data_IF_046269076514
#
_entry.id   IF_046269076514
#
_cell.length_a   1.000
_cell.length_b   1.000
_cell.length_c   1.000
_cell.angle_alpha   90.00
_cell.angle_beta   90.00
_cell.angle_gamma   90.00
#
_symmetry.space_group_name_H-M   'P 1'
#
loop_
_entity.id
_entity.type
_entity.pdbx_description
1 polymer ?
#
# COMPACT_ATOMS: atom_id res chain seq x y z
N UNK A 1 8.05 -2.80 4.13
CA UNK A 1 7.70 -3.49 2.92
C UNK A 1 6.52 -2.53 2.65
N UNK A 2 5.50 -2.53 1.35
CA UNK A 2 4.72 -1.99 1.26
C UNK A 2 3.10 -2.83 1.61
N UNK A 3 1.71 -2.46 1.56
CA UNK A 3 0.79 -3.02 1.29
C UNK A 3 -0.61 -2.18 0.53
N UNK A 4 -0.70 -3.03 -0.61
CA UNK A 4 -1.73 -2.30 -1.44
C UNK A 4 -2.57 -3.36 -1.75
N UNK A 5 -3.71 -2.73 -2.16
CA UNK A 5 -5.29 -3.23 -2.21
C UNK A 5 -5.80 -2.92 -3.76
N UNK A 6 -5.86 -4.27 -4.26
CA UNK A 6 -6.88 -3.95 -5.94
C UNK A 6 -8.03 -4.54 -5.62
N UNK A 7 -8.85 -3.70 -5.97
CA UNK A 7 -10.06 -3.97 -5.81
C UNK A 7 -10.46 -3.67 -7.47
N UNK A 8 -11.05 -5.36 -8.08
CA UNK A 8 -11.85 -5.75 -9.42
C UNK A 8 -13.41 -5.69 -9.48
N UNK A 9 -13.69 -4.76 -10.58
CA UNK A 9 -14.89 -4.67 -10.94
C UNK A 9 -15.23 -5.74 -11.55
N UNK A 10 -16.50 -5.98 -12.02
CA UNK A 10 -17.49 -7.15 -12.75
C UNK A 10 -17.20 -6.55 -13.76
N UNK A 11 -16.60 -5.65 -14.14
CA UNK A 11 -16.45 -5.61 -15.93
C UNK A 11 -14.69 -5.24 -16.39
N UNK A 12 -14.44 -6.36 -15.50
CA UNK A 12 -12.92 -6.24 -15.09
C UNK A 12 -11.71 -5.28 -15.04
N UNK A 13 -12.16 -4.18 -14.72
CA UNK A 13 -11.64 -3.02 -14.33
C UNK A 13 -11.17 -2.94 -13.07
N UNK A 14 -10.48 -2.16 -12.82
CA UNK A 14 -9.69 -2.02 -10.87
C UNK A 14 -9.17 -0.96 -10.41
N UNK A 15 -9.32 -0.83 -9.48
CA UNK A 15 -8.43 0.51 -8.80
C UNK A 15 -7.82 0.14 -7.59
N UNK A 16 -6.54 0.67 -7.62
CA UNK A 16 -5.53 0.22 -6.92
C UNK A 16 -4.85 1.53 -6.12
N UNK A 17 -4.78 0.87 -4.33
CA UNK A 17 -4.38 2.15 -3.31
C UNK A 17 -3.24 1.33 -2.73
N UNK A 18 -2.60 2.71 -2.45
CA UNK A 18 -1.19 2.06 -1.25
C UNK A 18 -2.26 2.58 -0.18
N UNK A 19 -1.67 1.30 1.05
CA UNK A 19 -2.14 1.41 1.96
C UNK A 19 -1.35 2.20 3.46
N UNK A 20 -1.63 3.40 4.04
CA UNK A 20 -1.44 3.73 4.69
C UNK A 20 -1.54 3.39 6.49
N UNK A 21 -0.31 3.23 7.31
CA UNK A 21 -0.42 3.15 8.58
C UNK A 21 -1.63 3.93 9.85
N UNK A 22 -1.27 5.09 9.33
CA UNK A 22 -1.47 5.98 9.77
C UNK A 22 -2.07 7.67 8.58
N UNK A 23 -2.97 8.32 8.68
CA UNK A 23 -3.08 9.12 7.45
C UNK A 23 -1.92 10.09 6.97
N UNK A 24 -1.73 10.19 6.15
CA UNK A 24 -1.06 10.86 5.48
C UNK A 24 -0.90 12.79 6.16
N UNK A 25 0.44 12.74 6.39
CA UNK A 25 -0.03 13.84 7.17
C UNK A 25 1.07 15.64 6.40
N UNK A 26 1.95 14.55 5.59
CA UNK A 26 2.23 15.85 4.73
C UNK A 26 2.33 14.84 2.98
N UNK A 27 1.57 15.68 2.46
CA UNK A 27 1.42 14.97 0.83
C UNK A 27 2.30 15.37 -0.02
N UNK A 28 3.62 15.75 0.54
CA UNK A 28 4.67 16.17 -0.69
C UNK A 28 6.06 15.45 -0.22
N UNK A 29 5.67 14.72 1.70
CA UNK A 29 6.81 13.65 1.80
C UNK A 29 6.86 12.94 1.03
N UNK A 30 7.80 12.29 0.57
CA UNK A 30 7.90 11.00 -0.42
C UNK A 30 9.14 10.94 0.23
N UNK A 31 9.59 9.09 0.36
CA UNK A 31 10.66 8.47 0.28
C UNK A 31 10.27 7.15 -0.21
N UNK A 32 11.55 6.79 -0.88
CA UNK A 32 11.94 5.39 -1.50
C UNK A 32 12.18 4.25 -1.12
N UNK A 33 11.08 3.11 -1.59
CA UNK A 33 11.57 2.20 -1.35
C UNK A 33 11.98 1.28 -2.27
N UNK A 34 13.18 0.60 -1.97
CA UNK A 34 14.05 -0.18 -2.64
C UNK A 34 14.06 -1.75 -2.42
N UNK A 35 14.10 -2.73 -3.34
CA UNK A 35 14.07 -4.10 -3.49
C UNK A 35 15.16 -4.59 -4.14
N UNK A 36 16.20 -5.99 -4.21
CA UNK A 36 16.65 -6.54 -4.97
C UNK A 36 15.53 -7.59 -5.84
N UNK A 37 15.81 -7.23 -7.10
CA UNK A 37 15.05 -8.13 -8.47
C UNK A 37 15.65 -8.80 -9.31
N UNK A 38 17.29 -9.42 -8.71
CA UNK A 38 18.27 -9.95 -9.53
C UNK A 38 18.91 -9.59 -10.73
N UNK A 39 18.70 -8.56 -10.60
CA UNK A 39 19.60 -7.56 -11.86
C UNK A 39 20.63 -6.88 -11.40
N UNK A 40 20.89 -5.65 -12.30
CA UNK A 40 22.17 -4.71 -11.93
C UNK A 40 21.73 -3.43 -11.05
N UNK A 41 20.47 -3.34 -10.88
CA UNK A 41 19.55 -2.30 -10.41
C UNK A 41 18.35 -2.55 -9.72
N UNK A 42 18.39 -2.15 -8.29
CA UNK A 42 17.22 -2.57 -7.38
C UNK A 42 15.82 -1.75 -8.37
N UNK A 43 14.44 -2.22 -8.14
CA UNK A 43 13.59 -2.17 -8.29
C UNK A 43 13.41 -0.74 -7.16
N UNK A 44 12.81 0.40 -7.26
CA UNK A 44 11.95 1.75 -6.20
C UNK A 44 11.39 1.92 -6.61
N UNK A 45 10.43 2.26 -5.76
CA UNK A 45 8.68 2.91 -5.86
C UNK A 45 9.02 4.22 -4.76
N UNK A 46 8.50 5.37 -5.28
CA UNK A 46 7.66 6.41 -4.07
C UNK A 46 6.41 6.23 -3.68
N UNK A 47 7.01 6.27 -2.32
CA UNK A 47 5.45 5.68 -0.94
C UNK A 47 5.63 7.30 0.12
N UNK A 48 4.64 7.49 1.01
CA UNK A 48 4.45 8.22 1.73
C UNK A 48 5.20 7.63 3.23
N UNK A 49 5.61 8.02 4.55
CA UNK A 49 6.65 7.93 4.91
C UNK A 49 5.39 6.62 6.18
N UNK A 50 4.22 6.92 5.66
CA UNK A 50 3.11 6.29 6.28
C UNK A 50 3.08 5.02 5.81
N UNK A 51 3.20 5.04 4.46
CA UNK A 51 2.58 3.95 3.79
C UNK A 51 3.68 2.74 3.65
N UNK A 52 4.76 3.04 4.37
CA UNK A 52 5.62 1.85 4.74
C UNK A 52 5.67 0.90 6.04
N UNK A 53 5.54 -0.42 5.97
CA UNK A 53 4.98 -1.16 7.00
C UNK A 53 6.68 -1.81 7.29
N UNK A 54 6.60 -2.22 8.62
CA UNK A 54 7.73 -3.48 9.00
C UNK A 54 6.28 -4.91 9.02
N UNK A 55 6.63 -6.03 9.40
CA UNK A 55 5.53 -7.14 8.99
C UNK A 55 4.90 -7.01 10.18
N UNK A 56 5.36 -6.64 10.96
CA UNK A 56 4.09 -6.45 12.16
C UNK A 56 3.34 -5.34 11.91
N UNK A 57 3.60 -4.37 12.14
CA UNK A 57 2.99 -3.33 11.73
C UNK A 57 1.55 -3.84 10.39
N UNK A 58 1.90 -4.73 9.43
CA UNK A 58 1.17 -5.18 8.44
C UNK A 58 0.26 -6.15 8.93
N UNK A 59 0.25 -6.88 9.67
CA UNK A 59 -0.40 -7.92 10.50
C UNK A 59 -1.72 -7.38 10.44
N UNK A 60 -2.64 -6.05 11.43
CA UNK A 60 -3.75 -5.90 11.82
C UNK A 60 -4.87 -5.91 10.00
N UNK A 61 -3.98 -5.28 9.12
CA UNK A 61 -4.32 -5.28 7.98
C UNK A 61 -4.82 -6.69 6.81
N UNK A 62 -4.19 -7.40 7.00
CA UNK A 62 -4.23 -8.99 6.78
C UNK A 62 -5.17 -9.40 7.57
N UNK A 63 -5.43 -9.06 8.53
CA UNK A 63 -6.19 -10.01 9.64
C UNK A 63 -7.67 -9.82 9.18
N UNK A 64 -8.32 -8.45 9.45
CA UNK A 64 -8.77 -8.03 9.06
C UNK A 64 -9.38 -8.23 7.88
N UNK A 65 -8.74 -8.35 6.71
CA UNK A 65 -9.39 -8.97 5.21
C UNK A 65 -9.52 -10.27 5.27
N UNK A 66 -8.47 -11.07 6.06
CA UNK A 66 -8.65 -12.53 6.16
C UNK A 66 -10.01 -12.91 6.65
N UNK A 67 -9.82 -12.51 8.06
CA UNK A 67 -11.35 -12.82 8.76
C UNK A 67 -12.49 -12.38 8.90
N UNK A 68 -12.30 -11.41 8.32
CA UNK A 68 -13.86 -10.20 7.75
C UNK A 68 -14.31 -9.80 7.05
N UNK A 69 -13.33 -9.84 5.64
CA UNK A 69 -12.97 -9.35 4.67
C UNK A 69 -13.34 -7.92 4.72
N UNK A 70 -12.82 -6.74 5.22
CA UNK A 70 -12.62 -5.63 5.90
C UNK A 70 -11.56 -4.87 4.97
N UNK A 71 -11.65 -3.76 4.31
CA UNK A 71 -10.46 -2.71 3.70
C UNK A 71 -9.82 -1.84 4.83
N UNK A 72 -9.28 -1.34 5.03
CA UNK A 72 -8.87 0.22 5.60
C UNK A 72 -9.85 0.86 5.40
N UNK A 73 -9.78 1.91 6.19
CA UNK A 73 -10.84 2.91 6.13
C UNK A 73 -10.33 4.03 5.21
N UNK A 74 -11.15 4.46 4.37
CA UNK A 74 -10.73 5.55 3.00
C UNK A 74 -9.85 6.47 3.33
N UNK A 75 -9.55 7.16 4.95
CA UNK A 75 -8.25 7.71 4.94
C UNK A 75 -7.03 7.71 5.28
N UNK A 76 -7.24 5.88 4.93
CA UNK A 76 -5.35 5.34 5.22
C UNK A 76 -5.11 4.98 3.67
N UNK A 77 -6.29 4.81 2.83
CA UNK A 77 -6.38 4.55 1.33
C UNK A 77 -5.87 5.41 0.13
N UNK A 78 -4.63 5.69 -0.10
CA UNK A 78 -4.29 6.97 -1.63
C UNK A 78 -4.68 6.21 -3.00
N UNK A 79 -5.49 6.58 -3.49
CA UNK A 79 -5.59 6.12 -4.96
C UNK A 79 -4.26 6.20 -5.71
N UNK A 80 -4.10 5.27 -6.39
CA UNK A 80 -3.23 4.78 -7.42
C UNK A 80 -3.36 5.00 -8.81
N UNK A 81 -2.95 5.46 -9.68
CA UNK A 81 -2.95 5.99 -10.87
C UNK A 81 -1.86 5.39 -12.12
N UNK A 82 -2.17 4.12 -12.51
CA UNK A 82 -1.94 2.70 -13.39
C UNK A 82 -2.25 2.17 -14.26
#
# INVERSE_FOLDING_TARGET
>A
MTVEIRVTHEDNSYEQYAVAREPVADPEAWTTVSWDNGGAEPFTIQVHPEEVFTGEQAVPVFRAYIEDGTLPPADLLRRLDI
#
